data_IF_458471934264
#
_entry.id   IF_458471934264
#
_cell.length_a   1.000
_cell.length_b   1.000
_cell.length_c   1.000
_cell.angle_alpha   90.00
_cell.angle_beta   90.00
_cell.angle_gamma   90.00
#
_symmetry.space_group_name_H-M   'P 1'
#
loop_
_entity.id
_entity.type
_entity.pdbx_description
1 polymer ?
#
# COMPACT_ATOMS: atom_id res chain seq x y z
N UNK A 1 20.36 15.15 13.91
CA UNK A 1 21.18 14.00 14.06
C UNK A 1 20.51 12.57 13.92
N UNK A 2 19.76 12.64 14.66
CA UNK A 2 18.86 11.49 14.64
C UNK A 2 18.12 11.54 13.51
N UNK A 3 17.46 11.90 13.09
CA UNK A 3 16.39 12.44 11.68
C UNK A 3 17.05 11.82 10.72
N UNK A 4 18.76 12.25 10.51
CA UNK A 4 19.21 12.11 9.22
C UNK A 4 19.73 10.57 9.25
N UNK A 5 19.95 9.81 10.40
CA UNK A 5 20.14 8.42 10.59
C UNK A 5 19.18 7.49 9.75
N UNK A 6 17.88 8.06 11.09
CA UNK A 6 16.34 7.33 10.51
C UNK A 6 16.60 7.08 9.40
N UNK A 7 16.67 8.46 8.29
CA UNK A 7 16.41 8.71 6.93
C UNK A 7 17.26 7.61 6.37
N UNK A 8 18.27 7.92 6.63
CA UNK A 8 19.47 6.83 5.91
C UNK A 8 18.91 5.89 6.18
N UNK A 9 18.71 5.06 6.93
CA UNK A 9 18.03 3.57 7.29
C UNK A 9 16.90 3.32 7.06
N UNK A 10 16.17 4.12 7.03
CA UNK A 10 14.94 3.43 6.11
C UNK A 10 15.26 3.86 4.51
N UNK A 11 15.72 5.05 3.75
CA UNK A 11 16.66 4.57 2.44
C UNK A 11 17.02 3.19 2.25
N UNK A 12 18.23 3.08 2.79
CA UNK A 12 18.95 1.90 2.61
C UNK A 12 17.67 0.20 2.35
N UNK A 13 16.87 0.29 3.82
CA UNK A 13 16.15 -0.71 3.95
C UNK A 13 15.57 -0.97 2.98
N UNK A 14 14.47 0.18 2.67
CA UNK A 14 13.97 0.45 1.30
C UNK A 14 13.88 -0.10 0.00
N UNK A 15 15.84 0.37 -0.26
CA UNK A 15 16.11 0.06 -1.31
C UNK A 15 16.56 -1.56 -1.49
N UNK A 16 17.43 -2.28 -0.15
CA UNK A 16 17.08 -3.43 -0.29
C UNK A 16 15.85 -4.21 -0.36
N UNK A 17 14.50 -3.81 0.27
CA UNK A 17 13.43 -4.29 0.14
C UNK A 17 13.05 -4.28 -1.35
N UNK A 18 13.01 -3.48 -2.05
CA UNK A 18 12.72 -3.18 -3.59
C UNK A 18 13.09 -4.50 -3.91
N UNK A 19 14.68 -4.12 -4.05
CA UNK A 19 15.57 -5.11 -4.85
C UNK A 19 15.15 -6.74 -4.61
N UNK A 20 14.79 -6.91 -3.30
CA UNK A 20 14.63 -7.97 -2.91
C UNK A 20 13.79 -9.04 -3.14
N UNK A 21 12.53 -8.11 -2.01
CA UNK A 21 11.25 -8.51 -1.43
C UNK A 21 10.49 -7.89 -2.76
N UNK A 22 10.16 -6.79 -2.90
CA UNK A 22 9.54 -6.23 -4.01
C UNK A 22 9.74 -6.82 -5.50
N UNK A 23 10.98 -7.22 -5.80
CA UNK A 23 11.40 -8.04 -7.08
C UNK A 23 10.59 -9.50 -7.35
N UNK A 24 10.80 -10.13 -6.23
CA UNK A 24 10.41 -11.45 -6.23
C UNK A 24 8.97 -11.62 -5.92
N UNK A 25 8.27 -11.12 -5.29
CA UNK A 25 6.90 -11.09 -4.90
C UNK A 25 6.17 -10.28 -6.40
N UNK A 26 6.99 -9.08 -7.17
CA UNK A 26 5.62 -9.10 -8.37
C UNK A 26 5.90 -10.60 -9.82
N UNK A 27 7.22 -11.16 -9.89
CA UNK A 27 7.45 -12.39 -10.43
C UNK A 27 7.07 -13.92 -10.04
N UNK A 28 7.30 -13.97 -8.40
CA UNK A 28 6.56 -15.35 -7.86
C UNK A 28 5.21 -14.94 -6.93
N UNK A 29 4.81 -16.06 -7.31
CA UNK A 29 3.57 -15.88 -6.77
C UNK A 29 3.24 -16.82 -5.56
N UNK A 30 4.43 -17.52 -5.02
CA UNK A 30 4.70 -18.40 -4.21
C UNK A 30 5.39 -17.27 -2.96
N UNK A 31 5.88 -16.49 -3.44
CA UNK A 31 6.14 -15.35 -2.68
C UNK A 31 5.26 -13.98 -1.76
N UNK A 32 4.18 -14.34 -2.15
CA UNK A 32 2.74 -13.40 -2.15
C UNK A 32 2.27 -14.24 -0.97
N UNK A 33 1.96 -15.46 -0.90
CA UNK A 33 1.45 -16.43 -0.20
C UNK A 33 2.40 -16.69 0.94
N UNK A 34 4.01 -16.23 1.28
CA UNK A 34 4.31 -16.42 1.92
C UNK A 34 4.81 -15.25 2.59
N UNK A 35 4.51 -14.32 2.17
CA UNK A 35 4.40 -12.94 2.83
C UNK A 35 3.21 -12.58 3.35
N UNK A 36 1.69 -13.23 2.62
CA UNK A 36 0.89 -13.23 3.57
C UNK A 36 0.70 -14.37 4.92
N UNK A 37 1.60 -15.04 4.34
CA UNK A 37 1.39 -15.94 5.87
C UNK A 37 2.44 -15.41 6.94
N UNK A 38 3.12 -15.37 6.34
CA UNK A 38 4.56 -14.45 7.52
C UNK A 38 3.46 -13.29 8.59
N UNK A 39 2.47 -12.07 7.42
CA UNK A 39 1.51 -11.27 8.26
C UNK A 39 0.57 -11.88 9.11
N UNK A 40 0.14 -13.40 9.17
CA UNK A 40 -0.50 -14.23 9.68
C UNK A 40 -0.41 -13.95 11.39
N UNK A 41 1.21 -13.66 11.47
CA UNK A 41 0.97 -13.37 13.35
C UNK A 41 0.35 -12.31 13.80
N UNK A 42 0.10 -10.61 12.87
CA UNK A 42 -0.52 -9.80 13.07
C UNK A 42 -2.39 -10.04 13.46
N UNK A 43 -3.04 -9.68 14.01
CA UNK A 43 -4.24 -9.33 14.44
C UNK A 43 -5.05 -9.43 13.35
N UNK A 44 -5.01 -9.38 11.95
CA UNK A 44 -5.66 -8.82 10.98
C UNK A 44 -5.89 -10.04 9.80
N UNK A 45 -7.45 -9.67 9.43
CA UNK A 45 -8.18 -10.89 9.18
C UNK A 45 -7.32 -11.21 7.51
N UNK A 46 -7.69 -12.41 7.13
CA UNK A 46 -6.66 -12.83 6.14
C UNK A 46 -6.73 -11.89 4.73
N UNK A 47 -8.09 -11.31 3.94
CA UNK A 47 -8.04 -10.07 3.35
C UNK A 47 -7.58 -9.14 3.64
N UNK A 48 -7.14 -8.65 4.49
CA UNK A 48 -6.55 -7.51 4.79
C UNK A 48 -4.46 -7.74 4.58
N UNK A 49 -4.49 -8.87 5.04
CA UNK A 49 -2.79 -9.50 5.49
C UNK A 49 -3.34 -9.67 3.17
N UNK A 50 -3.65 -9.90 2.40
CA UNK A 50 -3.62 -9.81 0.98
C UNK A 50 -3.72 -8.39 0.34
N UNK A 51 -4.17 -7.61 0.95
CA UNK A 51 -4.05 -6.08 0.72
C UNK A 51 -2.96 -5.65 0.86
N UNK A 52 -2.07 -6.13 1.83
CA UNK A 52 -0.92 -5.56 2.41
C UNK A 52 0.46 -5.89 1.49
N UNK A 53 -0.17 -7.03 1.27
CA UNK A 53 0.96 -7.92 0.13
C UNK A 53 0.87 -7.39 -1.21
N UNK A 54 -0.42 -6.83 -1.65
CA UNK A 54 -0.48 -6.44 -3.32
C UNK A 54 0.07 -5.08 -2.86
N UNK A 55 -0.05 -4.40 -1.62
CA UNK A 55 0.54 -2.94 -1.70
C UNK A 55 1.48 -2.52 -1.44
N UNK A 56 2.49 -3.71 -1.37
CA UNK A 56 3.68 -3.47 -1.05
C UNK A 56 4.69 -2.73 -1.89
N UNK A 57 4.53 -2.42 -3.14
CA UNK A 57 5.38 -1.74 -3.99
C UNK A 57 4.51 0.07 -3.42
N UNK A 58 3.96 -0.07 -2.96
CA UNK A 58 3.20 1.40 -2.69
C UNK A 58 3.86 1.92 -1.46
N UNK A 59 3.17 0.80 -0.49
CA UNK A 59 4.25 0.88 1.03
C UNK A 59 5.77 0.99 0.96
N UNK A 60 6.76 0.40 0.07
CA UNK A 60 8.03 0.83 0.20
C UNK A 60 8.34 1.78 -0.95
N UNK A 61 7.40 2.42 -1.71
CA UNK A 61 7.62 4.03 -2.45
C UNK A 61 7.31 4.90 -1.04
N UNK A 62 6.07 4.48 0.01
CA UNK A 62 6.48 5.65 1.05
C UNK A 62 7.24 5.08 1.42
N UNK A 63 8.07 4.49 2.54
CA UNK A 63 9.33 4.69 3.15
C UNK A 63 10.09 5.32 2.20
N UNK A 64 10.40 4.82 1.29
CA UNK A 64 11.55 5.69 0.26
C UNK A 64 11.02 7.14 -0.10
N UNK A 65 9.86 7.41 -0.13
CA UNK A 65 9.32 9.31 -0.03
C UNK A 65 9.59 9.85 1.57
N UNK A 66 9.59 9.23 2.88
CA UNK A 66 9.81 9.38 4.30
C UNK A 66 11.10 9.42 4.41
N UNK A 67 11.84 8.12 3.66
CA UNK A 67 13.63 8.47 4.05
C UNK A 67 13.99 9.64 3.66
N UNK A 68 13.77 9.96 2.10
CA UNK A 68 14.59 11.73 1.64
C UNK A 68 13.97 12.46 2.87
N UNK A 69 12.49 12.80 3.05
CA UNK A 69 12.11 13.79 3.66
C UNK A 69 12.58 13.99 4.94
N UNK A 70 13.33 12.79 5.69
CA UNK A 70 13.70 12.93 7.20
C UNK A 70 15.36 12.36 6.81
N UNK A 71 16.06 11.91 6.05
CA UNK A 71 17.57 12.73 5.79
C UNK A 71 17.49 13.33 5.31
N UNK A 72 17.06 15.12 4.75
CA UNK A 72 16.51 15.71 3.77
C UNK A 72 16.23 17.01 5.30
N UNK A 73 15.68 16.65 6.26
CA UNK A 73 15.58 17.60 7.68
C UNK A 73 16.44 17.48 8.32
N UNK A 74 16.91 16.30 8.42
CA UNK A 74 18.17 15.96 9.17
C UNK A 74 19.88 16.48 8.83
N UNK A 75 19.58 16.53 7.35
CA UNK A 75 20.81 17.29 6.94
C UNK A 75 21.01 19.04 7.24
N UNK A 76 19.42 19.13 7.06
CA UNK A 76 19.47 20.44 7.47
C UNK A 76 19.26 21.40 8.72
N UNK A 77 19.20 20.01 9.73
CA UNK A 77 19.26 20.42 11.11
C UNK A 77 20.99 20.13 11.86
N UNK A 78 21.54 19.28 10.86
CA UNK A 78 23.13 19.48 10.72
C UNK A 78 23.62 20.45 10.21
N UNK A 79 23.20 21.35 9.50
CA UNK A 79 23.76 22.32 8.58
C UNK A 79 23.49 24.05 9.98
N UNK A 80 22.94 23.13 10.96
CA UNK A 80 22.37 24.34 12.37
C UNK A 80 21.63 25.14 11.92
N UNK A 81 20.29 24.66 11.36
CA UNK A 81 19.27 25.11 11.20
C UNK A 81 19.07 26.66 10.02
N UNK A 82 19.84 26.79 9.42
CA UNK A 82 20.65 28.45 8.64
C UNK A 82 19.04 28.08 7.43
N UNK A 83 19.24 29.05 6.67
CA UNK A 83 17.94 29.79 5.72
C UNK A 83 18.10 28.53 4.73
N UNK A 84 16.98 27.61 4.89
CA UNK A 84 16.62 26.41 4.28
C UNK A 84 17.05 27.05 2.46
N UNK A 85 17.40 26.60 1.56
CA UNK A 85 17.92 26.99 0.28
C UNK A 85 16.48 26.41 -0.86
N UNK A 86 16.52 26.68 -1.81
CA UNK A 86 15.37 26.63 -2.68
C UNK A 86 15.61 24.85 -3.03
N UNK A 87 16.72 24.74 -3.03
CA UNK A 87 16.56 22.99 -3.64
C UNK A 87 15.82 22.17 -2.51
N UNK A 88 16.40 22.31 -0.98
CA UNK A 88 16.40 21.63 -0.22
C UNK A 88 14.74 21.66 0.45
N UNK A 89 14.05 22.78 0.17
CA UNK A 89 13.00 23.14 0.25
C UNK A 89 11.74 22.34 -0.66
N UNK A 90 12.31 22.43 -1.89
CA UNK A 90 11.52 21.34 -2.89
C UNK A 90 11.72 20.32 -2.77
N UNK A 91 12.72 19.84 -2.15
CA UNK A 91 12.98 18.29 -1.59
C UNK A 91 11.73 17.91 -0.95
N UNK A 92 11.65 18.90 0.45
CA UNK A 92 10.45 18.52 1.37
C UNK A 92 9.42 18.54 1.08
N UNK A 93 8.97 19.28 -0.08
CA UNK A 93 7.76 19.43 -0.23
C UNK A 93 7.28 18.38 -1.57
N UNK A 94 8.40 18.39 -2.15
CA UNK A 94 7.99 16.94 -2.94
C UNK A 94 8.01 15.48 -2.50
N UNK A 95 8.69 15.21 -1.45
CA UNK A 95 8.81 14.17 -0.55
C UNK A 95 7.61 13.96 0.20
N UNK A 96 6.66 15.45 0.77
CA UNK A 96 5.95 15.22 1.75
C UNK A 96 4.40 14.63 1.08
N UNK A 97 4.58 15.45 -0.59
CA UNK A 97 3.31 15.28 -1.47
C UNK A 97 3.32 14.20 -1.93
N UNK A 98 4.64 13.75 -2.10
CA UNK A 98 4.63 12.21 -2.48
C UNK A 98 4.40 11.36 -1.65
N UNK A 99 4.72 11.32 -0.57
CA UNK A 99 4.19 10.38 0.33
C UNK A 99 2.77 10.32 1.48
N UNK A 100 1.80 11.32 0.82
CA UNK A 100 0.67 11.45 0.86
C UNK A 100 0.20 10.97 -0.28
N UNK A 101 0.58 11.46 -1.66
CA UNK A 101 -0.24 10.59 -2.35
C UNK A 101 -0.07 8.91 -2.39
N UNK A 102 1.25 8.62 -2.16
CA UNK A 102 1.46 7.11 -2.02
C UNK A 102 1.04 6.79 -1.05
N UNK A 103 0.64 6.76 -0.06
CA UNK A 103 -0.32 6.47 1.29
C UNK A 103 -1.77 6.98 0.65
N UNK A 104 -2.30 7.34 0.02
CA UNK A 104 -3.89 7.42 -0.53
C UNK A 104 -3.59 6.30 -1.52
N UNK A 105 -2.62 6.06 -2.58
CA UNK A 105 -2.42 5.03 -3.32
C UNK A 105 -2.20 4.00 -2.65
N UNK A 106 -2.04 3.61 -1.80
CA UNK A 106 -1.64 2.08 -0.56
C UNK A 106 -3.17 2.00 0.12
N UNK A 107 -3.75 2.76 0.55
CA UNK A 107 -5.34 2.78 0.78
C UNK A 107 -6.10 2.33 0.15
N UNK A 108 -6.28 3.12 -1.10
CA UNK A 108 -6.86 2.84 -2.29
C UNK A 108 -6.74 1.14 -2.60
N UNK A 109 -5.36 0.64 -2.98
CA UNK A 109 -4.85 -0.71 -3.46
C UNK A 109 -5.35 -1.50 -1.99
N UNK A 110 -5.27 -1.27 -0.74
CA UNK A 110 -5.66 -2.06 -0.06
C UNK A 110 -7.41 -2.62 0.14
N UNK A 111 -8.25 -1.56 -0.02
CA UNK A 111 -9.70 -1.28 0.29
C UNK A 111 -10.22 -1.72 -0.86
N UNK A 112 -9.91 -0.94 -2.67
CA UNK A 112 -10.72 -0.83 -3.32
C UNK A 112 -9.56 -1.90 -4.84
N UNK A 113 -8.73 -2.16 -4.26
CA UNK A 113 -7.34 -2.30 -5.42
C UNK A 113 -7.21 -1.53 -6.45
N UNK A 114 -7.46 -0.28 -6.39
CA UNK A 114 -6.65 0.10 -6.91
C UNK A 114 -6.26 1.41 -7.23
N UNK A 115 -5.08 2.12 -7.64
CA UNK A 115 -5.10 1.55 -9.23
C UNK A 115 -4.27 0.15 -9.33
N UNK A 116 -4.90 -1.20 -10.33
CA UNK A 116 -4.87 -2.30 -10.69
C UNK A 116 -3.04 -2.50 -11.02
N UNK A 117 -2.66 -1.42 -12.05
CA UNK A 117 -1.61 -1.29 -12.20
C UNK A 117 -0.33 -1.55 -11.05
N UNK A 118 -0.57 -0.74 -9.80
CA UNK A 118 0.38 -1.18 -8.78
C UNK A 118 0.18 -2.47 -8.04
N UNK A 119 -0.64 -3.48 -8.55
CA UNK A 119 -0.11 -4.76 -7.81
C UNK A 119 0.59 -5.58 -8.85
N UNK A 120 1.02 -6.41 -8.57
CA UNK A 120 1.22 -7.74 -9.29
C UNK A 120 0.29 -7.88 -10.12
N UNK A 121 0.95 -8.53 -11.31
CA UNK A 121 0.05 -9.11 -12.30
C UNK A 121 -0.86 -10.02 -11.55
N UNK A 122 -0.61 -11.11 -10.98
CA UNK A 122 -1.01 -12.52 -10.83
C UNK A 122 -2.13 -11.95 -9.39
N UNK A 123 -2.16 -10.40 -8.80
CA UNK A 123 -3.02 -10.34 -7.68
C UNK A 123 -3.96 -9.26 -7.97
N UNK A 124 -3.99 -8.84 -9.92
CA UNK A 124 -4.77 -8.06 -10.51
C UNK A 124 -6.28 -7.97 -10.06
N UNK A 125 -6.40 -9.77 -10.14
CA UNK A 125 -7.89 -9.91 -10.53
C UNK A 125 -8.42 -9.99 -8.68
N UNK A 126 -7.48 -9.65 -7.55
CA UNK A 126 -8.05 -9.67 -5.87
C UNK A 126 -9.15 -9.08 -5.91
N UNK A 127 -9.93 -9.16 -5.09
CA UNK A 127 -10.82 -7.78 -4.54
C UNK A 127 -10.42 -7.25 -3.40
N UNK A 128 -10.48 -5.63 -2.90
CA UNK A 128 -10.03 -5.23 -2.21
C UNK A 128 -11.48 -5.72 -0.74
N UNK A 129 -10.68 -4.98 0.09
CA UNK A 129 -11.59 -5.13 1.36
C UNK A 129 -12.95 -4.59 1.45
N UNK A 130 -12.75 -3.70 0.56
CA UNK A 130 -14.34 -3.03 0.98
C UNK A 130 -15.18 -3.61 -0.18
N UNK A 131 -14.35 -3.81 -1.33
CA UNK A 131 -15.16 -3.98 -2.67
C UNK A 131 -15.92 -5.39 -2.31
N UNK A 132 -15.02 -6.50 -1.59
CA UNK A 132 -15.40 -7.50 -1.46
C UNK A 132 -16.76 -8.16 -0.67
N UNK A 133 -16.86 -6.96 1.02
CA UNK A 133 -17.67 -6.70 1.56
C UNK A 133 -19.08 -6.23 1.20
N UNK A 134 -19.26 -5.60 0.56
CA UNK A 134 -19.85 -4.88 -0.43
C UNK A 134 -21.04 -5.89 -1.43
N UNK A 135 -19.85 -6.60 -1.97
CA UNK A 135 -20.42 -7.67 -2.68
C UNK A 135 -21.10 -8.92 -1.81
N UNK A 136 -20.25 -9.37 -0.95
CA UNK A 136 -21.10 -10.49 0.07
C UNK A 136 -22.49 -9.48 0.73
N UNK A 137 -22.64 -8.49 0.95
CA UNK A 137 -23.84 -7.75 1.10
C UNK A 137 -24.92 -8.14 -0.01
N UNK A 138 -24.47 -7.99 -0.83
CA UNK A 138 -25.41 -7.59 -2.16
C UNK A 138 -26.51 -9.37 -2.34
N UNK A 139 -25.54 -10.07 -1.95
CA UNK A 139 -25.82 -11.42 -2.10
C UNK A 139 -26.69 -12.37 -1.50
N UNK A 140 -26.95 -11.66 -0.27
CA UNK A 140 -28.18 -12.70 0.93
C UNK A 140 -29.97 -12.49 -0.14
N UNK A 141 -30.24 -11.92 -0.70
CA UNK A 141 -31.60 -11.52 -0.46
C UNK A 141 -32.24 -11.42 -2.34
N UNK A 142 -31.32 -11.28 -3.37
CA UNK A 142 -31.97 -10.95 -4.82
C UNK A 142 -32.23 -12.44 -5.27
N UNK A 143 -31.21 -13.30 -5.10
CA UNK A 143 -31.78 -14.59 -5.39
C UNK A 143 -33.43 -15.25 -5.27
N UNK A 144 -33.45 -15.33 -3.44
CA UNK A 144 -34.56 -15.38 -2.76
C UNK A 144 -35.91 -14.93 -3.28
N UNK A 145 -35.52 -13.62 -3.42
CA UNK A 145 -36.50 -12.02 -3.84
C UNK A 145 -37.28 -13.01 -5.32
N UNK A 146 -36.30 -12.92 -6.53
CA UNK A 146 -36.42 -12.66 -7.52
C UNK A 146 -36.86 -14.53 -7.61
N UNK A 147 -37.13 -15.52 -7.01
CA UNK A 147 -37.40 -16.65 -6.99
C UNK A 147 -39.00 -16.73 -6.89
N UNK A 148 -38.78 -16.15 -5.67
CA UNK A 148 -40.32 -15.53 -4.82
C UNK A 148 -41.36 -15.02 -5.59
N UNK A 149 -40.60 -13.83 -6.72
CA UNK A 149 -41.75 -13.33 -7.37
C UNK A 149 -41.74 -13.91 -8.70
N UNK A 150 -40.98 -15.09 -9.12
CA UNK A 150 -41.78 -15.92 -10.34
C UNK A 150 -42.52 -17.05 -9.97
N UNK A 151 -42.18 -17.42 -8.62
CA UNK A 151 -43.38 -17.79 -7.76
C UNK A 151 -44.53 -17.40 -7.67
N UNK A 152 -44.65 -15.98 -7.59
CA UNK A 152 -46.28 -15.42 -7.34
C UNK A 152 -46.93 -14.92 -8.45
N UNK A 153 -46.01 -15.24 -9.83
CA UNK A 153 -46.84 -15.13 -10.78
C UNK A 153 -47.21 -13.50 -11.31
N UNK A 154 -47.07 -12.78 -10.76
CA UNK A 154 -47.17 -11.20 -10.77
C UNK A 154 -46.12 -10.69 -12.73
N UNK A 155 -46.86 -10.88 -13.17
CA UNK A 155 -46.65 -10.01 -14.56
C UNK A 155 -46.84 -8.63 -14.73
#
# INVERSE_FOLDING_TARGET
MAAFAAGTVLLAGALLHLCVVVRRLWRDPAQAERLALALSVMAVGPAARRGTVRGMATLNAMLLSMGVFLTAVGSWELDGGAAMGPVLKTVLRVSLVGFLVLFAAHLSTIWFNFPRFLAPVHMRGDEGLVTAALRKRRKPGNSQRAAARRERGER
#
